data_IF_618722400295
#
_entry.id   IF_618722400295
#
_cell.length_a   1.000
_cell.length_b   1.000
_cell.length_c   1.000
_cell.angle_alpha   90.00
_cell.angle_beta   90.00
_cell.angle_gamma   90.00
#
_symmetry.space_group_name_H-M   'P 1'
#
loop_
_entity.id
_entity.type
_entity.pdbx_description
1 polymer ?
#
# COMPACT_ATOMS: atom_id res chain seq x y z
N UNK A 1 22.59 -3.96 -16.93
CA UNK A 1 21.21 -4.40 -17.24
C UNK A 1 20.41 -3.67 -16.69
N UNK A 2 20.32 -2.83 -16.01
CA UNK A 2 18.85 -1.80 -15.67
C UNK A 2 18.97 -0.17 -15.77
N UNK A 3 19.40 -0.42 -17.25
CA UNK A 3 20.22 1.10 -17.88
C UNK A 3 20.40 2.15 -16.07
N UNK A 4 21.15 2.05 -15.45
CA UNK A 4 21.33 2.86 -14.39
C UNK A 4 22.24 3.86 -14.94
N UNK A 5 21.94 4.69 -14.83
CA UNK A 5 22.80 6.19 -15.23
C UNK A 5 24.23 6.12 -14.52
N UNK A 6 24.64 7.00 -14.82
CA UNK A 6 26.27 7.18 -14.00
C UNK A 6 25.93 7.71 -12.55
N UNK A 7 25.19 8.82 -12.51
CA UNK A 7 25.00 9.08 -11.36
C UNK A 7 24.10 7.79 -10.10
N UNK A 8 23.36 7.00 -10.75
CA UNK A 8 23.24 5.76 -9.76
C UNK A 8 24.44 4.93 -9.64
N UNK A 9 25.75 4.84 -10.43
CA UNK A 9 26.75 4.29 -10.59
C UNK A 9 27.69 4.97 -9.13
N UNK A 10 27.56 5.86 -9.32
CA UNK A 10 28.53 6.65 -8.18
C UNK A 10 27.74 7.35 -7.24
N UNK A 11 26.95 6.72 -6.72
CA UNK A 11 25.94 6.36 -5.16
C UNK A 11 27.09 6.23 -4.37
N UNK A 12 27.05 6.82 -2.87
CA UNK A 12 27.93 6.95 -1.94
C UNK A 12 27.44 5.38 -1.25
N UNK A 13 28.73 4.51 -0.60
CA UNK A 13 28.28 3.70 0.03
C UNK A 13 28.78 3.78 1.46
N UNK A 14 28.18 3.19 2.29
CA UNK A 14 28.56 2.82 3.81
C UNK A 14 28.62 1.78 4.78
N UNK A 15 28.78 1.19 5.66
CA UNK A 15 28.67 0.59 5.94
C UNK A 15 28.57 0.47 7.49
N UNK A 16 27.28 -0.36 7.90
CA UNK A 16 26.62 0.10 9.15
C UNK A 16 26.09 -1.26 9.96
N UNK A 17 26.09 -0.95 11.20
CA UNK A 17 25.52 -2.04 11.64
C UNK A 17 24.12 -1.31 12.58
N UNK A 18 22.75 -1.72 12.41
CA UNK A 18 21.61 -0.99 12.94
C UNK A 18 21.62 -2.01 14.11
N UNK A 19 22.08 -3.33 14.45
CA UNK A 19 22.25 -3.93 16.11
C UNK A 19 23.11 -3.18 16.90
N UNK A 20 24.17 -2.69 16.36
CA UNK A 20 25.22 -2.70 17.09
C UNK A 20 25.25 -1.02 17.46
N UNK A 21 24.65 -0.35 16.33
CA UNK A 21 24.36 1.28 16.76
C UNK A 21 25.72 2.12 15.96
N UNK A 22 26.29 1.53 14.76
CA UNK A 22 27.04 2.30 14.16
C UNK A 22 27.32 2.62 12.18
N UNK A 23 27.58 3.59 12.20
CA UNK A 23 27.51 3.38 10.82
C UNK A 23 28.79 4.15 10.29
N UNK A 24 29.91 3.49 9.54
CA UNK A 24 31.62 4.42 9.24
C UNK A 24 31.23 4.84 7.37
N UNK A 25 32.25 5.84 6.71
CA UNK A 25 32.44 5.48 5.54
C UNK A 25 33.31 4.69 4.97
N UNK A 26 34.29 4.11 5.63
CA UNK A 26 35.36 3.32 5.22
C UNK A 26 35.30 2.08 6.28
N UNK A 27 35.55 0.51 5.66
CA UNK A 27 35.89 -0.43 6.39
C UNK A 27 36.60 0.36 7.91
N UNK A 28 37.88 0.40 7.57
CA UNK A 28 38.67 0.64 8.41
C UNK A 28 38.42 1.70 9.68
N UNK A 29 37.52 2.35 9.62
CA UNK A 29 37.14 3.48 10.32
C UNK A 29 36.50 2.84 11.38
N UNK A 30 36.87 3.43 12.82
CA UNK A 30 36.34 2.96 13.98
C UNK A 30 34.56 2.67 14.26
N UNK A 31 34.31 1.51 14.89
CA UNK A 31 32.87 1.76 15.19
C UNK A 31 32.42 2.38 16.62
N UNK A 32 31.85 3.86 16.06
CA UNK A 32 31.19 4.30 16.92
C UNK A 32 29.85 4.99 16.99
N UNK A 33 29.23 5.40 16.24
CA UNK A 33 28.03 5.98 16.25
C UNK A 33 27.27 5.94 14.84
N UNK A 34 25.77 6.35 14.87
CA UNK A 34 25.57 6.41 13.77
C UNK A 34 25.72 7.28 12.55
N UNK A 35 26.12 8.91 13.46
CA UNK A 35 26.55 9.93 12.55
C UNK A 35 26.78 9.92 11.47
N UNK A 36 27.85 9.10 10.68
CA UNK A 36 28.19 8.90 9.34
C UNK A 36 26.25 9.15 8.21
N UNK A 37 26.11 7.80 9.00
CA UNK A 37 24.60 7.68 8.16
C UNK A 37 23.79 8.60 7.95
N UNK A 38 23.60 9.51 9.13
CA UNK A 38 22.52 10.70 8.89
C UNK A 38 23.50 11.98 8.20
N UNK A 39 24.70 12.02 8.30
CA UNK A 39 25.36 12.96 7.72
C UNK A 39 25.12 13.01 6.11
N UNK A 40 25.28 11.33 5.58
CA UNK A 40 25.19 11.18 4.14
C UNK A 40 23.67 11.10 3.99
N UNK A 41 22.56 10.87 4.91
CA UNK A 41 21.07 11.34 4.13
C UNK A 41 21.25 12.89 4.34
N UNK A 42 21.52 13.62 4.90
CA UNK A 42 21.23 15.14 4.82
C UNK A 42 22.18 15.79 3.50
N UNK A 43 23.20 15.04 3.12
CA UNK A 43 24.22 15.10 2.42
C UNK A 43 23.89 14.73 0.62
N UNK A 44 23.24 13.82 0.64
CA UNK A 44 22.74 13.19 -0.64
C UNK A 44 21.26 13.36 -1.06
N UNK A 45 20.56 13.36 0.10
CA UNK A 45 18.82 12.93 -0.04
C UNK A 45 18.03 14.83 -0.40
N UNK A 46 17.77 15.05 -1.59
CA UNK A 46 17.48 16.00 -2.16
C UNK A 46 16.44 16.34 -0.97
N UNK A 47 15.76 17.70 -0.60
CA UNK A 47 15.00 18.41 0.04
C UNK A 47 13.64 17.64 -0.76
N UNK A 48 12.28 18.07 -0.28
CA UNK A 48 11.20 17.81 -0.88
C UNK A 48 11.23 18.89 -2.21
N UNK A 49 10.92 18.88 -3.11
CA UNK A 49 10.49 19.85 -4.09
C UNK A 49 8.81 20.23 -4.15
N UNK A 50 8.25 21.40 -3.95
CA UNK A 50 7.11 21.98 -4.14
C UNK A 50 6.80 23.09 -3.36
N UNK A 51 5.74 23.62 -3.36
CA UNK A 51 5.29 24.81 -2.90
C UNK A 51 4.06 24.72 -1.92
N UNK A 52 4.50 25.40 -0.64
CA UNK A 52 3.31 25.42 0.43
C UNK A 52 2.25 26.40 -0.20
N UNK A 53 2.43 27.16 -1.23
CA UNK A 53 1.15 27.99 -1.01
C UNK A 53 0.83 27.80 -2.53
N UNK A 54 1.12 26.89 -3.01
CA UNK A 54 0.07 26.22 -4.33
C UNK A 54 -1.29 25.63 -3.66
N UNK A 55 -2.12 25.26 -4.51
CA UNK A 55 -2.94 24.54 -4.17
C UNK A 55 -2.68 22.87 -4.22
N UNK A 56 -3.69 22.69 -3.18
CA UNK A 56 -3.25 21.28 -2.59
C UNK A 56 -3.45 20.08 -3.56
N UNK A 57 -2.27 19.18 -3.73
CA UNK A 57 -1.96 17.83 -4.20
C UNK A 57 -1.60 16.71 -3.33
N UNK A 58 -1.89 16.11 -2.93
CA UNK A 58 -2.12 14.83 -2.13
C UNK A 58 -2.03 13.32 -2.98
N UNK A 59 -1.02 12.68 -2.87
CA UNK A 59 -0.82 11.29 -4.02
C UNK A 59 -0.77 10.54 -2.99
N UNK A 60 -1.90 9.20 -3.17
CA UNK A 60 -2.19 8.31 -2.13
C UNK A 60 -1.10 7.29 -2.89
N UNK A 61 -0.30 6.85 -2.11
CA UNK A 61 1.10 5.47 -2.65
C UNK A 61 0.39 4.34 -1.77
N UNK A 62 -0.47 4.35 -0.34
CA UNK A 62 -0.89 3.16 -0.29
C UNK A 62 -2.19 3.47 0.53
N UNK A 63 -3.03 2.15 0.82
CA UNK A 63 -4.34 1.93 1.72
C UNK A 63 -4.06 1.22 2.69
N UNK A 64 -4.70 2.04 3.91
CA UNK A 64 -4.52 0.99 5.06
C UNK A 64 -6.20 0.80 5.24
N UNK A 65 -6.78 0.11 6.04
CA UNK A 65 -7.89 -0.18 6.63
C UNK A 65 -8.30 -0.25 8.03
N UNK A 66 -9.22 0.58 9.21
CA UNK A 66 -9.39 0.18 10.18
C UNK A 66 -10.99 0.45 10.61
N UNK A 67 -11.75 -0.58 11.11
CA UNK A 67 -13.10 -0.83 11.05
C UNK A 67 -13.98 -0.10 11.22
N UNK A 68 -13.29 1.34 12.06
CA UNK A 68 -13.91 2.48 12.99
C UNK A 68 -14.25 3.83 11.88
N UNK A 69 -12.94 4.06 10.92
CA UNK A 69 -13.16 4.99 10.36
C UNK A 69 -12.93 4.90 8.82
N UNK A 70 -12.97 3.27 8.33
CA UNK A 70 -13.04 3.13 6.94
C UNK A 70 -11.65 2.79 6.55
N UNK A 71 -11.69 2.89 5.25
CA UNK A 71 -10.28 3.59 4.29
C UNK A 71 -9.64 4.38 4.65
N UNK A 72 -8.14 4.13 4.76
CA UNK A 72 -7.11 5.34 5.07
C UNK A 72 -6.14 5.24 4.06
N UNK A 73 -6.04 6.65 3.61
CA UNK A 73 -5.16 6.65 2.44
C UNK A 73 -3.57 7.34 3.29
N UNK A 74 -2.67 7.03 2.77
CA UNK A 74 -1.35 7.60 3.10
C UNK A 74 -0.61 7.68 1.99
N UNK A 75 0.05 8.92 2.34
CA UNK A 75 1.00 9.15 0.69
C UNK A 75 1.39 10.57 1.20
N UNK A 76 2.05 11.22 -0.01
CA UNK A 76 2.46 12.26 0.39
C UNK A 76 2.02 13.84 -0.14
N UNK A 77 2.18 15.29 0.42
CA UNK A 77 1.51 16.30 0.06
C UNK A 77 2.51 16.55 -0.85
N UNK A 78 2.30 16.62 -1.81
CA UNK A 78 3.18 17.04 -3.11
C UNK A 78 3.10 18.29 -3.18
N UNK A 79 2.42 19.05 -3.05
CA UNK A 79 2.06 20.75 -3.57
C UNK A 79 1.08 21.03 -2.28
N UNK A 80 1.27 22.52 -2.07
CA UNK A 80 0.02 22.72 -1.12
C UNK A 80 0.07 22.82 0.26
N UNK A 81 -1.13 22.99 1.14
CA UNK A 81 -1.34 22.09 2.42
C UNK A 81 -2.93 21.39 2.28
N UNK A 82 -2.85 19.95 3.32
CA UNK A 82 -3.91 19.56 3.46
C UNK A 82 -4.50 19.73 5.25
N UNK A 83 -6.10 20.16 5.06
CA UNK A 83 -6.69 20.10 6.43
C UNK A 83 -7.73 19.29 6.76
N UNK A 84 -7.94 19.25 7.80
CA UNK A 84 -8.97 18.35 8.73
C UNK A 84 -10.39 19.38 7.92
N UNK A 85 -11.38 19.06 7.62
CA UNK A 85 -12.60 19.55 6.84
C UNK A 85 -12.55 19.82 5.80
N UNK A 86 -11.53 19.81 5.25
CA UNK A 86 -11.28 20.47 3.67
C UNK A 86 -12.27 19.74 2.79
N UNK A 87 -13.21 20.38 1.90
CA UNK A 87 -13.57 20.04 1.07
C UNK A 87 -12.72 19.75 -0.69
N UNK A 88 -12.37 18.57 -0.93
CA UNK A 88 -11.56 18.28 -1.75
C UNK A 88 -11.84 17.30 -3.20
N UNK A 89 -11.32 17.42 -3.70
CA UNK A 89 -11.78 16.56 -5.74
C UNK A 89 -11.02 15.22 -5.43
N UNK A 90 -11.33 14.09 -5.07
CA UNK A 90 -9.99 12.52 -5.72
C UNK A 90 -10.44 12.47 -7.30
N UNK A 91 -9.05 12.86 -8.08
CA UNK A 91 -8.56 12.70 -9.30
C UNK A 91 -7.69 11.07 -9.66
N UNK A 92 -7.81 10.80 -10.68
CA UNK A 92 -6.81 9.70 -10.93
C UNK A 92 -6.29 10.17 -12.31
N UNK A 93 -5.11 9.91 -12.45
CA UNK A 93 -3.95 9.82 -13.44
C UNK A 93 -4.35 8.64 -14.45
N UNK A 94 -4.75 7.53 -14.64
CA UNK A 94 -4.87 6.75 -15.27
C UNK A 94 -6.74 6.60 -15.75
N UNK A 95 -7.73 7.06 -15.08
CA UNK A 95 -8.84 7.32 -15.36
C UNK A 95 -9.29 8.81 -14.75
N UNK A 96 -9.28 9.25 -16.29
CA UNK A 96 -9.66 11.07 -16.35
C UNK A 96 -11.05 11.50 -15.80
N UNK A 97 -11.89 10.52 -15.98
CA UNK A 97 -13.27 10.78 -15.99
C UNK A 97 -13.58 10.47 -14.20
N UNK A 98 -12.54 9.82 -13.37
CA UNK A 98 -13.02 9.45 -11.93
C UNK A 98 -12.82 10.91 -11.08
N UNK A 99 -13.91 11.81 -10.97
CA UNK A 99 -13.68 12.97 -10.12
C UNK A 99 -14.59 13.00 -9.38
N UNK A 100 -14.38 12.83 -7.85
CA UNK A 100 -15.19 12.55 -6.69
C UNK A 100 -15.21 13.46 -5.67
N UNK A 101 -16.28 14.61 -5.56
CA UNK A 101 -16.16 15.63 -4.03
C UNK A 101 -16.18 14.84 -3.44
N UNK A 102 -15.41 15.05 -2.44
CA UNK A 102 -14.97 14.27 -0.64
C UNK A 102 -14.74 15.39 0.17
N UNK A 103 -14.50 15.36 1.32
CA UNK A 103 -14.25 16.19 2.56
C UNK A 103 -13.81 15.10 3.50
N UNK A 104 -12.48 15.47 3.88
CA UNK A 104 -10.71 14.97 4.76
C UNK A 104 -12.21 14.95 6.30
N UNK A 105 -11.88 14.11 7.11
CA UNK A 105 -12.62 13.91 8.27
C UNK A 105 -11.49 13.83 9.37
N UNK A 106 -10.72 12.88 8.67
CA UNK A 106 -9.24 13.26 9.74
C UNK A 106 -8.68 13.34 8.93
N UNK A 107 -7.21 13.80 9.77
CA UNK A 107 -5.77 13.77 9.07
C UNK A 107 -4.57 12.99 10.05
N UNK A 108 -3.44 12.48 10.09
CA UNK A 108 -2.62 11.69 11.19
C UNK A 108 -1.63 12.09 10.29
N UNK A 109 -0.77 12.47 11.07
CA UNK A 109 0.83 12.44 10.84
C UNK A 109 1.41 11.18 11.79
N UNK A 110 2.93 11.03 11.13
CA UNK A 110 3.66 9.87 12.15
C UNK A 110 4.53 10.29 13.29
N UNK A 111 4.43 9.96 14.32
CA UNK A 111 5.55 9.51 15.37
C UNK A 111 5.91 8.58 15.57
N UNK A 112 7.08 8.17 14.63
CA UNK A 112 7.59 6.59 14.52
C UNK A 112 6.52 6.20 14.15
N UNK A 113 6.20 4.84 14.90
CA UNK A 113 5.12 3.80 14.17
C UNK A 113 3.32 4.17 14.70
N UNK A 114 3.37 5.45 15.30
CA UNK A 114 1.85 5.72 15.83
C UNK A 114 1.85 6.82 15.07
N UNK A 115 0.06 6.79 14.69
CA UNK A 115 -0.49 7.84 14.22
C UNK A 115 -0.91 9.04 15.37
N UNK A 116 -1.02 10.07 14.73
CA UNK A 116 -1.11 11.01 15.81
C UNK A 116 -2.43 12.02 15.33
N UNK A 117 -3.20 12.31 15.54
CA UNK A 117 -4.41 13.48 14.49
C UNK A 117 -3.59 14.54 14.93
N UNK A 118 -3.49 15.47 13.18
CA UNK A 118 -2.75 16.60 13.04
C UNK A 118 -4.06 17.15 12.60
N UNK A 119 -4.48 18.95 12.62
CA UNK A 119 -5.38 19.66 11.63
C UNK A 119 -4.84 19.95 10.48
N UNK A 120 -3.70 20.39 9.93
CA UNK A 120 -3.12 20.48 9.23
C UNK A 120 -2.01 20.10 8.67
N UNK A 121 -1.27 19.50 7.39
CA UNK A 121 -0.01 19.49 6.90
C UNK A 121 0.30 20.21 5.57
N UNK A 122 1.51 20.19 6.01
CA UNK A 122 2.29 21.27 4.34
C UNK A 122 3.02 19.80 3.78
N UNK A 123 3.07 20.68 2.15
CA UNK A 123 4.01 20.06 1.41
C UNK A 123 5.40 19.14 2.12
N UNK A 124 5.51 17.84 1.45
CA UNK A 124 6.52 17.45 1.62
C UNK A 124 6.36 16.45 3.20
N UNK A 125 4.81 16.51 3.69
CA UNK A 125 4.85 15.58 4.83
C UNK A 125 4.06 14.62 4.58
N UNK A 126 4.54 13.66 5.07
CA UNK A 126 3.80 12.17 4.39
C UNK A 126 2.61 11.90 5.38
N UNK A 127 1.61 12.29 5.27
CA UNK A 127 0.28 11.74 6.34
C UNK A 127 -0.83 10.57 6.09
N UNK A 128 -1.50 10.32 6.96
CA UNK A 128 -2.48 10.23 6.53
C UNK A 128 -4.16 10.52 6.56
N UNK A 129 -4.93 10.40 5.47
CA UNK A 129 -6.07 10.73 5.61
C UNK A 129 -7.04 9.82 5.65
N UNK A 130 -8.13 10.39 6.26
CA UNK A 130 -9.46 9.32 6.18
C UNK A 130 -10.98 9.99 6.16
N UNK A 131 -12.17 9.39 5.69
CA UNK A 131 -13.15 9.89 5.26
C UNK A 131 -13.63 9.79 3.79
N UNK A 132 -12.80 8.79 3.41
CA UNK A 132 -13.25 9.13 1.62
C UNK A 132 -13.22 7.35 1.49
N UNK A 133 -14.75 6.67 1.58
CA UNK A 133 -14.81 4.99 0.94
C UNK A 133 -14.28 4.92 -0.08
N UNK A 134 -14.14 4.93 -0.74
CA UNK A 134 -13.77 4.72 -2.30
C UNK A 134 -12.26 5.55 -2.89
N UNK A 135 -11.21 5.17 -1.75
CA UNK A 135 -9.89 5.67 -2.26
C UNK A 135 -9.05 4.75 -2.67
N UNK A 136 -8.30 5.04 -3.78
CA UNK A 136 -7.26 3.87 -3.89
C UNK A 136 -5.92 4.67 -4.67
N UNK A 137 -4.61 3.26 -4.47
CA UNK A 137 -3.36 3.62 -4.63
C UNK A 137 -3.53 4.50 -6.06
N UNK A 138 -2.67 5.62 -6.19
CA UNK A 138 -2.39 6.25 -7.67
C UNK A 138 -3.86 7.55 -7.29
N UNK A 139 -4.54 7.44 -6.48
CA UNK A 139 -5.77 9.22 -6.46
C UNK A 139 -4.53 10.15 -5.82
N UNK A 140 -4.98 10.99 -6.40
CA UNK A 140 -4.74 12.20 -6.00
C UNK A 140 -5.90 13.12 -5.33
N UNK A 141 -5.59 13.78 -4.38
CA UNK A 141 -6.57 14.35 -3.76
C UNK A 141 -6.02 15.83 -3.74
N UNK A 142 -7.18 16.73 -4.61
CA UNK A 142 -6.40 17.86 -4.87
C UNK A 142 -7.77 18.90 -4.85
N UNK A 143 -7.67 20.33 -4.60
CA UNK A 143 -8.74 21.41 -4.37
C UNK A 143 -9.52 20.96 -6.35
N UNK A 144 -10.52 21.74 -5.93
CA UNK A 144 -11.59 21.65 -7.19
C UNK A 144 -10.98 22.87 -8.11
N UNK A 145 -9.77 24.00 -7.49
CA UNK A 145 -9.11 25.39 -8.48
C UNK A 145 -8.28 24.13 -9.23
N UNK A 146 -7.50 23.57 -8.93
CA UNK A 146 -6.60 22.36 -9.83
C UNK A 146 -7.08 21.18 -9.70
N UNK A 147 -7.48 20.54 -10.37
CA UNK A 147 -7.91 18.76 -10.45
C UNK A 147 -7.07 18.21 -11.52
N UNK A 148 -5.66 19.10 -11.21
CA UNK A 148 -5.01 17.40 -11.59
C UNK A 148 -4.66 16.29 -10.98
N UNK A 149 -4.64 15.51 -11.65
CA UNK A 149 -3.92 14.22 -11.42
C UNK A 149 -2.64 14.12 -11.53
N UNK A 150 -1.61 13.61 -10.31
CA UNK A 150 -0.45 13.53 -10.21
C UNK A 150 0.06 11.87 -10.80
N UNK A 151 1.02 11.72 -11.97
CA UNK A 151 1.54 10.56 -12.31
C UNK A 151 1.84 9.64 -10.93
N UNK A 152 1.68 8.51 -11.75
CA UNK A 152 1.49 7.30 -10.97
C UNK A 152 1.87 5.89 -11.65
N UNK A 153 2.90 4.98 -10.98
CA UNK A 153 3.00 3.54 -11.55
C UNK A 153 1.26 2.86 -11.25
N UNK A 154 1.34 2.35 -12.48
CA UNK A 154 -0.23 1.18 -11.92
C UNK A 154 0.64 0.09 -11.77
N UNK A 155 -0.32 -0.13 -10.46
CA UNK A 155 -0.08 -1.46 -10.04
C UNK A 155 -0.43 -2.49 -11.43
N UNK A 156 1.18 -3.86 -11.15
CA UNK A 156 0.32 -4.57 -11.66
C UNK A 156 -0.75 -5.44 -11.47
N UNK A 157 -1.18 -6.23 -13.03
CA UNK A 157 -2.45 -6.92 -12.67
C UNK A 157 -2.32 -8.35 -12.00
N UNK A 158 -3.28 -9.24 -11.45
CA UNK A 158 -2.74 -10.16 -11.05
C UNK A 158 -1.95 -11.36 -12.23
N UNK A 159 -1.20 -12.10 -12.15
CA UNK A 159 -0.66 -13.35 -13.12
C UNK A 159 -1.32 -14.66 -12.61
N UNK A 160 -1.67 -15.16 -11.18
CA UNK A 160 -1.97 -16.14 -11.45
C UNK A 160 -3.21 -16.33 -9.99
N UNK A 161 -4.04 -17.45 -10.37
CA UNK A 161 -5.40 -17.49 -9.91
C UNK A 161 -5.06 -18.54 -8.63
N UNK A 162 -5.66 -19.21 -7.69
CA UNK A 162 -6.34 -19.49 -6.76
C UNK A 162 -7.51 -20.03 -6.69
N UNK A 163 -7.92 -21.28 -6.07
CA UNK A 163 -9.39 -21.59 -5.87
C UNK A 163 -9.10 -21.65 -4.43
N UNK A 164 -10.23 -20.77 -3.14
CA UNK A 164 -9.73 -21.42 -1.98
C UNK A 164 -11.09 -21.86 -1.55
N UNK A 165 -11.69 -23.03 -1.10
CA UNK A 165 -12.24 -24.01 -0.97
C UNK A 165 -12.80 -24.51 0.60
N UNK A 166 -14.17 -24.51 1.04
CA UNK A 166 -14.03 -25.37 2.08
C UNK A 166 -13.63 -26.25 2.15
N UNK A 167 -12.96 -27.07 3.35
CA UNK A 167 -12.78 -28.38 3.21
C UNK A 167 -13.87 -29.44 3.62
N UNK A 168 -13.56 -30.32 2.54
CA UNK A 168 -14.68 -31.06 2.83
C UNK A 168 -14.26 -32.36 2.81
N UNK A 169 -13.13 -32.50 3.31
CA UNK A 169 -12.53 -33.94 3.27
C UNK A 169 -13.00 -34.22 5.35
N UNK A 170 -13.15 -35.80 5.04
CA UNK A 170 -13.38 -36.45 5.92
C UNK A 170 -12.60 -36.64 8.09
N UNK A 171 -11.88 -35.39 7.76
CA UNK A 171 -10.86 -34.36 8.62
C UNK A 171 -11.21 -32.71 8.92
N UNK A 172 -12.44 -32.43 8.37
CA UNK A 172 -12.82 -30.85 8.10
C UNK A 172 -12.61 -30.76 9.81
N UNK A 173 -12.65 -29.51 10.05
CA UNK A 173 -12.88 -28.70 11.27
C UNK A 173 -12.09 -29.79 12.68
N UNK A 174 -10.76 -30.42 12.29
CA UNK A 174 -10.11 -30.70 13.13
C UNK A 174 -9.01 -29.82 13.47
N UNK A 175 -8.46 -28.99 12.78
CA UNK A 175 -7.01 -27.97 12.78
C UNK A 175 -7.95 -26.49 13.04
N UNK A 176 -8.62 -26.09 12.13
CA UNK A 176 -8.99 -24.76 12.13
C UNK A 176 -10.47 -24.88 12.93
N UNK A 177 -10.35 -23.13 13.20
CA UNK A 177 -11.92 -22.66 14.12
C UNK A 177 -12.95 -22.48 13.03
N UNK A 178 -12.48 -21.32 12.10
CA UNK A 178 -13.49 -20.96 11.01
C UNK A 178 -13.05 -21.65 9.36
N UNK A 179 -14.21 -22.33 9.54
CA UNK A 179 -14.27 -23.58 8.78
C UNK A 179 -15.53 -23.30 7.36
N UNK A 180 -16.28 -22.20 7.51
CA UNK A 180 -17.57 -22.08 7.03
C UNK A 180 -17.39 -21.41 5.80
N UNK A 181 -17.82 -21.66 4.68
CA UNK A 181 -17.80 -20.48 2.98
C UNK A 181 -18.14 -19.35 3.54
N UNK A 182 -18.78 -18.67 4.35
CA UNK A 182 -18.95 -17.83 4.98
C UNK A 182 -17.71 -16.61 5.92
N UNK A 183 -17.05 -17.64 6.79
CA UNK A 183 -16.19 -17.13 7.26
C UNK A 183 -14.68 -16.91 6.49
N UNK A 184 -14.44 -17.87 5.39
CA UNK A 184 -13.38 -17.83 4.33
C UNK A 184 -13.68 -16.52 3.27
N UNK A 185 -14.93 -16.58 3.05
CA UNK A 185 -15.58 -15.02 2.09
C UNK A 185 -15.55 -14.18 2.92
N UNK A 186 -15.78 -13.47 4.16
CA UNK A 186 -15.91 -12.55 4.84
C UNK A 186 -13.96 -12.17 5.24
N UNK A 187 -13.31 -12.95 5.13
CA UNK A 187 -12.14 -13.17 5.34
C UNK A 187 -11.28 -12.50 3.97
N UNK A 188 -11.48 -13.34 3.05
CA UNK A 188 -11.00 -13.29 1.67
C UNK A 188 -10.86 -11.63 1.20
N UNK A 189 -12.51 -11.64 1.30
CA UNK A 189 -13.44 -9.96 1.23
C UNK A 189 -12.30 -8.50 1.79
N UNK A 190 -12.38 -8.77 3.11
CA UNK A 190 -11.49 -7.86 4.15
C UNK A 190 -10.16 -8.01 3.44
N UNK A 191 -9.31 -8.82 3.44
CA UNK A 191 -8.07 -8.22 2.72
C UNK A 191 -8.12 -7.34 1.34
N UNK A 192 -9.14 -7.30 0.72
CA UNK A 192 -9.33 -6.45 -0.45
C UNK A 192 -9.44 -5.23 -0.13
N UNK A 193 -9.54 -4.85 1.49
CA UNK A 193 -9.33 -2.91 1.76
C UNK A 193 -7.98 -3.05 1.85
N UNK A 194 -7.17 -3.72 2.35
CA UNK A 194 -5.75 -3.64 2.41
C UNK A 194 -4.54 -3.83 1.04
N UNK A 195 -4.97 -5.15 0.46
CA UNK A 195 -4.02 -5.79 -0.53
C UNK A 195 -4.80 -5.23 -2.47
N UNK A 196 -4.38 -4.02 -2.84
CA UNK A 196 -4.94 -3.25 -4.08
C UNK A 196 -4.45 -4.68 -5.01
N UNK A 197 -3.44 -5.61 -4.64
CA UNK A 197 -3.47 -6.30 -6.05
C UNK A 197 -3.72 -7.44 -5.82
N UNK A 198 -4.60 -7.61 -4.59
CA UNK A 198 -5.62 -9.13 -4.64
C UNK A 198 -7.12 -9.18 -5.28
N UNK A 199 -7.37 -9.93 -5.69
CA UNK A 199 -8.38 -10.32 -6.33
C UNK A 199 -9.66 -11.06 -5.98
N UNK A 200 -10.55 -11.12 -5.59
CA UNK A 200 -11.57 -12.70 -5.19
C UNK A 200 -12.71 -11.96 -5.74
N UNK A 201 -13.14 -13.22 -6.25
CA UNK A 201 -14.40 -13.21 -7.15
C UNK A 201 -14.75 -14.58 -6.73
N UNK A 202 -16.33 -14.39 -6.42
CA UNK A 202 -17.07 -15.13 -6.16
C UNK A 202 -17.10 -16.60 -7.27
N UNK A 203 -17.36 -17.64 -7.49
CA UNK A 203 -17.18 -18.86 -8.41
C UNK A 203 -19.07 -19.16 -8.29
N UNK A 204 -19.63 -20.25 -9.13
CA UNK A 204 -20.60 -20.71 -9.04
C UNK A 204 -20.91 -21.60 -8.04
N UNK A 205 -19.52 -21.75 -7.56
CA UNK A 205 -20.12 -23.09 -6.44
C UNK A 205 -20.26 -21.83 -4.98
N UNK A 206 -21.06 -22.04 -3.81
CA UNK A 206 -21.05 -21.02 -2.61
C UNK A 206 -19.83 -21.02 -2.02
N UNK A 207 -19.20 -22.18 -2.26
CA UNK A 207 -18.08 -22.79 -1.45
C UNK A 207 -16.73 -22.54 -1.65
N UNK A 208 -16.60 -21.86 -3.09
CA UNK A 208 -15.28 -21.79 -3.68
C UNK A 208 -15.26 -20.27 -4.21
N UNK A 209 -14.16 -19.65 -3.69
CA UNK A 209 -13.91 -18.60 -4.11
C UNK A 209 -12.41 -18.33 -5.05
N UNK A 210 -12.56 -17.50 -6.49
CA UNK A 210 -11.17 -17.14 -6.99
C UNK A 210 -10.88 -16.27 -6.28
N UNK A 211 -9.05 -16.99 -6.31
CA UNK A 211 -8.40 -15.88 -5.84
C UNK A 211 -7.08 -15.66 -6.56
N UNK A 212 -6.77 -14.37 -6.74
CA UNK A 212 -5.96 -14.31 -7.71
C UNK A 212 -4.87 -13.13 -7.25
N UNK A 213 -3.79 -13.28 -7.51
CA UNK A 213 -2.41 -12.70 -7.06
C UNK A 213 -1.48 -11.94 -7.32
N UNK A 214 -0.33 -11.48 -7.31
CA UNK A 214 0.64 -10.90 -8.42
C UNK A 214 1.47 -11.91 -8.71
N UNK A 215 1.73 -13.52 -7.90
CA UNK A 215 2.88 -14.29 -8.01
C UNK A 215 2.38 -15.43 -6.75
N UNK A 216 3.16 -16.52 -7.15
CA UNK A 216 3.32 -17.91 -5.79
C UNK A 216 3.24 -17.76 -4.50
N UNK A 217 4.13 -17.04 -4.54
CA UNK A 217 4.52 -16.19 -2.78
C UNK A 217 3.35 -15.70 -2.47
N UNK A 218 3.11 -14.93 -2.67
CA UNK A 218 1.88 -13.60 -2.45
C UNK A 218 0.85 -14.61 -2.19
N UNK A 219 0.72 -15.38 -2.50
CA UNK A 219 -0.82 -16.29 -2.29
C UNK A 219 -0.17 -17.20 -1.27
N UNK A 220 0.86 -17.60 -1.77
CA UNK A 220 1.56 -18.59 -0.36
C UNK A 220 1.19 -18.16 0.95
N UNK A 221 1.58 -16.35 1.55
CA UNK A 221 1.77 -15.56 2.49
C UNK A 221 0.17 -15.54 2.56
N UNK A 222 -0.65 -15.35 1.93
CA UNK A 222 -1.85 -15.29 2.48
C UNK A 222 -2.16 -16.07 2.59
N UNK A 223 -2.71 -17.55 2.14
CA UNK A 223 -3.24 -19.01 2.91
C UNK A 223 -2.13 -18.96 4.27
N UNK A 224 -0.85 -18.96 4.36
CA UNK A 224 -0.22 -19.46 5.42
C UNK A 224 -0.94 -17.96 6.58
N UNK A 225 -0.84 -16.93 6.48
CA UNK A 225 -1.87 -15.97 7.04
C UNK A 225 -3.15 -16.22 7.86
N UNK A 226 -3.74 -16.49 7.11
CA UNK A 226 -4.84 -17.22 7.17
C UNK A 226 -4.62 -18.87 8.25
N UNK A 227 -4.42 -19.03 7.83
CA UNK A 227 -4.03 -20.90 8.40
C UNK A 227 -3.76 -20.15 10.34
N UNK A 228 -2.50 -19.43 10.23
CA UNK A 228 -2.22 -19.10 11.97
C UNK A 228 -3.76 -18.02 12.43
N UNK A 229 -4.47 -17.20 11.70
CA UNK A 229 -5.66 -16.81 12.08
C UNK A 229 -6.50 -18.04 12.60
N UNK A 230 -6.54 -18.92 12.40
CA UNK A 230 -7.26 -20.39 12.75
C UNK A 230 -8.42 -20.55 11.52
N UNK A 231 -7.88 -19.78 10.06
CA UNK A 231 -9.14 -20.95 9.21
C UNK A 231 -8.55 -22.26 8.79
N UNK A 232 -9.66 -23.11 8.56
CA UNK A 232 -9.36 -24.53 7.58
C UNK A 232 -10.03 -24.24 6.47
N UNK A 233 -9.33 -23.97 5.53
CA UNK A 233 -9.72 -24.49 4.01
C UNK A 233 -9.22 -25.66 3.07
N UNK A 234 -9.17 -25.82 2.02
CA UNK A 234 -8.61 -26.44 0.65
C UNK A 234 -7.73 -25.06 -0.11
N UNK A 235 -7.14 -25.42 -1.20
CA UNK A 235 -6.26 -24.83 -2.07
C UNK A 235 -6.18 -25.36 -3.33
N UNK A 236 -6.82 -24.97 -4.55
CA UNK A 236 -6.32 -25.44 -5.61
C UNK A 236 -4.89 -25.45 -6.18
N UNK A 237 -4.63 -26.10 -7.29
CA UNK A 237 -2.68 -25.55 -7.63
C UNK A 237 -3.28 -24.36 -8.08
N UNK A 238 -2.13 -23.66 -8.07
CA UNK A 238 -1.65 -21.90 -9.23
C UNK A 238 -2.02 -22.47 -10.46
N UNK A 239 -2.90 -21.72 -11.03
CA UNK A 239 -3.32 -21.66 -12.57
C UNK A 239 -3.06 -19.98 -12.92
N UNK A 240 -2.23 -20.40 -14.07
CA UNK A 240 -1.53 -18.62 -14.71
C UNK A 240 -2.40 -18.09 -15.16
N UNK A 241 -3.02 -17.03 -15.19
CA UNK A 241 -3.98 -15.95 -15.96
C UNK A 241 -3.37 -15.18 -17.27
N UNK A 242 -3.75 -16.13 -18.54
CA UNK A 242 -3.40 -15.38 -19.36
C UNK A 242 -3.91 -14.14 -20.22
N UNK A 243 -3.37 -13.17 -20.47
CA UNK A 243 -4.10 -12.30 -21.17
C UNK A 243 -4.12 -12.47 -22.87
N UNK A 244 -5.37 -12.00 -23.11
CA UNK A 244 -5.74 -12.11 -24.82
C UNK A 244 -5.65 -10.95 -25.45
N UNK A 245 -5.03 -10.75 -26.29
CA UNK A 245 -4.17 -9.23 -27.32
C UNK A 245 -5.67 -9.97 -28.45
N UNK A 246 -6.47 -8.72 -28.38
CA UNK A 246 -7.61 -8.15 -29.05
C UNK A 246 -6.54 -7.52 -30.62
N UNK A 247 -5.93 -8.25 -31.43
CA UNK A 247 -5.38 -8.09 -33.03
C UNK A 247 -6.95 -8.04 -33.53
#
# INVERSE_FOLDING_TARGET
DLNASDEHLDCPFLFASSKNGYAKKKLEDPDVDMKPLFESIIDFIPAPEGDPDEETQFLVSTIDYNEFVGRIGIGKVENGKIKVNQDALVVNHHNPDKRKKVRITKLYSFDGLKRVDVEEASFGDIVAVSGIEDLHVGDTICTEKNPMPLPFQKISEPTISMDFMVNDSPLAGTEGKFVTSRHIRDRLFRELNTDVSLRVEETESADCFKVSGRGELHLSVLVETMRREGFEFAVSKAEVIYKTDKS
#
